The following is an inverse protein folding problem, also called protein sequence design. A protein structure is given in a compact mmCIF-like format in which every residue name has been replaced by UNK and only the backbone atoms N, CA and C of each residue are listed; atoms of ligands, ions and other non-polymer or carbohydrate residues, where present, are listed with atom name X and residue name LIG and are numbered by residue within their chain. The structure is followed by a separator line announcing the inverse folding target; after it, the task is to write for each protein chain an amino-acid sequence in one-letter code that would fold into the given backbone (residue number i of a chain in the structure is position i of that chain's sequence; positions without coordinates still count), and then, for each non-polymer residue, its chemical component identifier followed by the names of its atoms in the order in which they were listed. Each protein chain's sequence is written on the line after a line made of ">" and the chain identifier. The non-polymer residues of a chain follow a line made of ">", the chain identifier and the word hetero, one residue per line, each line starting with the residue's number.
data_IF_570385728315
#
_entry.id   IF_570385728315
#
_cell.length_a   1.000
_cell.length_b   1.000
_cell.length_c   1.000
_cell.angle_alpha   90.00
_cell.angle_beta   90.00
_cell.angle_gamma   90.00
#
_symmetry.space_group_name_H-M   'P 1'
#
loop_
_entity.id
_entity.type
_entity.pdbx_description
1 polymer ?
2 non-polymer ?
#
# COMPACT_ATOMS: atom_id res chain seq x y z
N UNK A 1 -10.54 -0.54 11.60
CA UNK A 1 -10.05 -0.20 10.27
C UNK A 1 -8.56 0.16 10.34
N UNK A 2 -7.94 0.21 9.17
CA UNK A 2 -6.53 0.54 9.08
C UNK A 2 -6.09 0.54 7.61
N UNK A 3 -4.93 1.15 7.39
CA UNK A 3 -4.38 1.22 6.04
C UNK A 3 -3.41 0.07 5.77
N UNK A 4 -3.99 -1.07 5.39
CA UNK A 4 -3.19 -2.25 5.10
C UNK A 4 -3.26 -2.54 3.61
N UNK A 5 -2.16 -3.09 3.10
CA UNK A 5 -2.08 -3.43 1.68
C UNK A 5 -2.67 -4.82 1.50
N UNK A 6 -3.80 -4.87 0.83
CA UNK A 6 -4.48 -6.13 0.56
C UNK A 6 -3.62 -7.02 -0.35
N UNK A 7 -2.77 -6.36 -1.12
CA UNK A 7 -1.88 -7.07 -2.03
C UNK A 7 -0.93 -7.95 -1.23
N UNK A 8 -0.09 -7.28 -0.43
CA UNK A 8 0.87 -7.99 0.39
C UNK A 8 0.37 -7.98 1.84
N UNK A 9 0.08 -6.78 2.32
CA UNK A 9 -0.40 -6.63 3.68
C UNK A 9 0.31 -5.46 4.38
N UNK A 10 1.34 -4.96 3.70
CA UNK A 10 2.10 -3.85 4.25
C UNK A 10 1.17 -2.77 4.76
N UNK A 11 1.29 -2.49 6.06
CA UNK A 11 0.46 -1.48 6.69
C UNK A 11 1.22 -0.14 6.71
N UNK A 12 0.45 0.93 6.61
CA UNK A 12 1.04 2.26 6.61
C UNK A 12 0.22 3.21 7.49
N UNK A 13 0.93 4.07 8.21
CA UNK A 13 0.30 5.03 9.10
C UNK A 13 -0.37 6.12 8.25
N UNK A 14 0.28 6.45 7.14
CA UNK A 14 -0.24 7.46 6.24
C UNK A 14 -0.83 6.82 4.99
N UNK A 15 -2.11 7.07 4.78
CA UNK A 15 -2.80 6.53 3.63
C UNK A 15 -1.96 6.72 2.37
N UNK A 16 -1.52 7.95 2.16
CA UNK A 16 -0.71 8.27 1.00
C UNK A 16 0.46 7.29 0.88
N UNK A 17 0.96 6.87 2.03
CA UNK A 17 2.07 5.93 2.06
C UNK A 17 1.62 4.59 1.47
N UNK A 18 0.32 4.34 1.59
CA UNK A 18 -0.26 3.11 1.09
C UNK A 18 -0.44 3.22 -0.43
N UNK A 19 -1.31 4.14 -0.81
CA UNK A 19 -1.59 4.35 -2.23
C UNK A 19 -0.28 4.30 -3.02
N UNK A 20 0.70 5.04 -2.52
CA UNK A 20 2.01 5.07 -3.16
C UNK A 20 2.62 3.68 -3.20
N UNK A 21 2.32 2.90 -2.17
CA UNK A 21 2.83 1.54 -2.09
C UNK A 21 2.19 0.67 -3.17
N UNK A 22 0.87 0.70 -3.18
CA UNK A 22 0.12 -0.08 -4.17
C UNK A 22 0.68 0.12 -5.57
N UNK A 23 1.32 1.26 -5.76
CA UNK A 23 1.91 1.59 -7.05
C UNK A 23 3.03 0.61 -7.39
N UNK A 24 3.64 0.09 -6.33
CA UNK A 24 4.73 -0.85 -6.50
C UNK A 24 4.20 -2.20 -6.97
N UNK A 25 2.91 -2.42 -6.71
CA UNK A 25 2.27 -3.66 -7.10
C UNK A 25 1.83 -3.57 -8.56
N UNK A 26 2.19 -2.45 -9.18
CA UNK A 26 1.84 -2.24 -10.57
C UNK A 26 3.07 -1.77 -11.37
N UNK A 27 3.37 -0.48 -11.24
CA UNK A 27 4.50 0.08 -11.93
C UNK A 27 5.03 1.29 -11.14
N UNK A 28 6.05 1.05 -10.35
CA UNK A 28 6.65 2.10 -9.54
C UNK A 28 7.91 1.60 -8.86
N UNK A 29 9.01 1.63 -9.61
CA UNK A 29 10.29 1.17 -9.08
C UNK A 29 10.44 1.68 -7.65
X LIG B 1 1.62 -4.48 -0.63
#
# INVERSE_FOLDING_TARGET
>A
RSFVCEVCTRAFARQEALKRHYRSHTNEK
>B hetero
1 ZN ZN
#
